data_IF_383835354505
#
_entry.id   IF_383835354505
#
_cell.length_a   1.000
_cell.length_b   1.000
_cell.length_c   1.000
_cell.angle_alpha   90.00
_cell.angle_beta   90.00
_cell.angle_gamma   90.00
#
_symmetry.space_group_name_H-M   'P 1'
#
loop_
_entity.id
_entity.type
_entity.pdbx_description
1 polymer ?
#
# COMPACT_ATOMS: atom_id res chain seq x y z
N UNK A 1 -19.16 -8.31 -27.94
CA UNK A 1 -19.94 -7.75 -26.67
C UNK A 1 -19.94 -8.52 -25.65
N UNK A 2 -20.47 -9.89 -25.77
CA UNK A 2 -20.52 -10.70 -24.79
C UNK A 2 -19.30 -10.95 -24.14
N UNK A 3 -17.87 -10.89 -24.38
CA UNK A 3 -16.93 -11.07 -23.80
C UNK A 3 -16.04 -10.02 -22.63
N UNK A 4 -16.68 -8.88 -23.46
CA UNK A 4 -16.49 -7.46 -22.38
C UNK A 4 -17.11 -7.92 -21.56
N UNK A 5 -18.86 -7.84 -21.69
CA UNK A 5 -19.48 -7.58 -20.86
C UNK A 5 -18.80 -8.71 -19.41
N UNK A 6 -18.59 -9.72 -19.75
CA UNK A 6 -17.91 -10.97 -18.98
C UNK A 6 -17.03 -10.42 -18.12
N UNK A 7 -15.82 -9.94 -18.64
CA UNK A 7 -14.62 -9.78 -18.13
C UNK A 7 -15.09 -8.15 -17.23
N UNK A 8 -15.91 -7.67 -17.23
CA UNK A 8 -16.25 -6.42 -16.53
C UNK A 8 -17.10 -6.87 -14.89
N UNK A 9 -18.12 -8.18 -15.47
CA UNK A 9 -18.54 -8.70 -14.12
C UNK A 9 -16.99 -9.03 -13.45
N UNK A 10 -16.54 -9.88 -14.16
CA UNK A 10 -15.14 -10.53 -13.02
C UNK A 10 -14.36 -9.52 -12.76
N UNK A 11 -14.55 -8.50 -13.38
CA UNK A 11 -13.73 -7.43 -12.60
C UNK A 11 -14.14 -6.50 -11.24
N UNK A 12 -15.39 -6.04 -11.62
CA UNK A 12 -16.05 -5.59 -10.56
C UNK A 12 -16.20 -6.71 -9.44
N UNK A 13 -16.37 -8.16 -9.63
CA UNK A 13 -16.45 -8.98 -8.82
C UNK A 13 -15.39 -9.32 -7.82
N UNK A 14 -14.20 -9.01 -8.86
CA UNK A 14 -12.96 -9.26 -7.94
C UNK A 14 -12.70 -8.04 -6.84
N UNK A 15 -13.07 -6.93 -7.30
CA UNK A 15 -13.25 -5.61 -6.72
C UNK A 15 -13.95 -5.54 -5.31
N UNK A 16 -15.33 -6.55 -5.38
CA UNK A 16 -16.10 -6.36 -4.58
C UNK A 16 -15.24 -7.47 -3.12
N UNK A 17 -15.32 -8.35 -4.10
CA UNK A 17 -13.92 -9.18 -2.63
C UNK A 17 -13.23 -8.68 -2.20
N UNK A 18 -12.64 -7.88 -2.54
CA UNK A 18 -11.12 -7.80 -2.09
C UNK A 18 -11.81 -6.68 -1.15
N UNK A 19 -13.05 -5.22 -1.44
CA UNK A 19 -13.18 -4.22 -0.24
C UNK A 19 -13.90 -4.91 0.55
N UNK A 20 -14.65 -6.66 0.50
CA UNK A 20 -15.18 -7.14 1.57
C UNK A 20 -13.84 -7.75 2.40
N UNK A 21 -13.17 -8.55 1.60
CA UNK A 21 -12.09 -8.84 2.75
C UNK A 21 -11.22 -7.92 3.46
N UNK A 22 -11.14 -6.41 2.76
CA UNK A 22 -10.35 -5.26 3.73
C UNK A 22 -11.56 -4.98 4.34
N UNK A 23 -12.78 -5.27 4.39
CA UNK A 23 -13.94 -4.66 5.91
C UNK A 23 -13.94 -5.51 6.63
N UNK A 24 -13.84 -6.77 7.01
CA UNK A 24 -13.57 -8.08 7.49
C UNK A 24 -12.39 -7.74 8.15
N UNK A 25 -11.07 -7.36 7.76
CA UNK A 25 -9.90 -7.09 8.59
C UNK A 25 -10.05 -6.06 9.17
N UNK A 26 -10.63 -4.77 8.59
CA UNK A 26 -10.69 -3.90 9.17
C UNK A 26 -11.03 -3.98 10.37
N UNK A 27 -12.37 -5.08 10.55
CA UNK A 27 -13.78 -5.64 11.99
C UNK A 27 -12.46 -6.02 12.67
N UNK A 28 -11.59 -7.10 11.96
CA UNK A 28 -10.77 -7.75 13.53
C UNK A 28 -9.42 -6.94 13.94
N UNK A 29 -9.36 -5.91 13.22
CA UNK A 29 -8.20 -4.98 14.01
C UNK A 29 -9.35 -3.90 14.64
N UNK A 30 -10.10 -3.72 14.81
CA UNK A 30 -10.72 -2.67 15.70
C UNK A 30 -11.70 -3.33 16.51
N UNK A 31 -12.24 -4.95 16.36
CA UNK A 31 -12.42 -5.81 17.50
C UNK A 31 -10.84 -6.17 18.62
N UNK A 32 -10.17 -6.48 18.32
CA UNK A 32 -8.57 -6.47 19.25
C UNK A 32 -8.60 -8.32 18.39
N UNK A 33 -9.31 -8.49 17.48
CA UNK A 33 -9.45 -10.03 17.08
C UNK A 33 -7.78 -10.05 15.83
N UNK A 34 -7.54 -9.05 15.55
CA UNK A 34 -6.54 -9.06 15.11
C UNK A 34 -4.75 -9.39 15.55
N UNK A 35 -4.42 -10.65 15.07
CA UNK A 35 -3.38 -11.17 15.90
C UNK A 35 -1.92 -10.85 15.21
N UNK A 36 -0.66 -10.45 15.29
CA UNK A 36 0.06 -10.21 14.74
C UNK A 36 1.03 -11.53 14.71
N UNK A 37 1.38 -12.18 13.49
CA UNK A 37 2.01 -13.41 13.38
C UNK A 37 3.49 -13.12 13.63
N UNK A 38 4.01 -12.82 14.50
CA UNK A 38 5.44 -11.80 14.65
C UNK A 38 6.62 -12.81 14.51
N UNK A 39 7.63 -12.87 13.89
CA UNK A 39 8.44 -13.48 13.21
C UNK A 39 9.75 -12.48 13.12
N UNK A 40 10.93 -13.18 13.25
CA UNK A 40 12.09 -12.50 12.59
C UNK A 40 11.87 -12.41 10.69
N UNK A 41 11.99 -10.73 10.46
CA UNK A 41 11.60 -10.66 9.28
C UNK A 41 12.19 -9.47 8.33
N UNK A 42 12.56 -9.90 7.47
CA UNK A 42 13.63 -9.10 6.25
C UNK A 42 12.44 -8.38 5.66
N UNK A 43 12.32 -6.93 6.42
CA UNK A 43 11.60 -6.30 5.74
C UNK A 43 11.93 -5.64 4.31
N UNK A 44 13.18 -5.26 3.46
CA UNK A 44 13.35 -4.90 2.83
C UNK A 44 13.31 -5.91 1.72
N UNK A 45 13.70 -7.65 2.39
CA UNK A 45 13.13 -8.33 1.24
C UNK A 45 11.37 -8.36 0.93
N UNK A 46 10.97 -8.55 1.93
CA UNK A 46 9.23 -8.34 1.92
C UNK A 46 8.53 -7.17 0.60
N UNK A 47 9.71 -6.07 1.05
CA UNK A 47 9.34 -4.55 -0.11
C UNK A 47 9.58 -5.01 -1.48
N UNK A 48 10.58 -5.69 -2.00
CA UNK A 48 11.43 -5.87 -3.18
C UNK A 48 10.26 -7.13 -3.62
N UNK A 49 9.78 -8.16 -3.22
CA UNK A 49 9.03 -8.65 -3.53
C UNK A 49 7.75 -7.89 -3.94
N UNK A 50 6.78 -7.28 -3.37
CA UNK A 50 5.95 -6.50 -3.78
C UNK A 50 6.21 -5.48 -5.00
N UNK A 51 7.48 -4.66 -5.35
CA UNK A 51 8.07 -4.11 -5.98
C UNK A 51 8.10 -4.81 -7.14
N UNK A 52 8.80 -6.23 -7.23
CA UNK A 52 8.62 -6.79 -8.08
C UNK A 52 7.76 -7.39 -8.33
N UNK A 53 6.50 -7.59 -8.27
CA UNK A 53 5.23 -8.09 -8.67
C UNK A 53 4.51 -7.01 -9.23
N UNK A 54 4.51 -5.81 -8.62
CA UNK A 54 3.50 -4.88 -9.31
C UNK A 54 4.34 -4.06 -10.66
N UNK A 55 5.71 -4.24 -10.59
CA UNK A 55 6.43 -3.54 -11.93
C UNK A 55 5.60 -3.79 -12.91
N UNK A 56 5.86 -5.22 -13.44
CA UNK A 56 4.83 -5.95 -14.75
C UNK A 56 3.79 -5.36 -15.07
N UNK A 57 3.05 -5.71 -13.77
CA UNK A 57 1.55 -4.52 -13.67
C UNK A 57 1.62 -3.45 -13.89
N UNK A 58 2.01 -2.76 -13.27
CA UNK A 58 2.33 -1.20 -13.62
C UNK A 58 2.93 -0.94 -14.69
N UNK A 59 3.85 -1.52 -15.51
CA UNK A 59 4.50 -0.96 -17.05
C UNK A 59 3.33 -1.42 -18.19
N UNK A 60 2.74 -2.43 -17.87
CA UNK A 60 1.25 -2.54 -18.58
C UNK A 60 0.13 -1.63 -18.81
N UNK A 61 -0.23 -0.61 -17.36
CA UNK A 61 -0.45 0.88 -17.46
C UNK A 61 0.06 1.69 -17.83
N UNK A 62 1.30 1.65 -18.27
CA UNK A 62 2.26 3.01 -18.61
C UNK A 62 2.62 4.10 -17.37
N UNK A 63 3.15 2.87 -16.17
CA UNK A 63 3.50 3.38 -14.65
C UNK A 63 4.90 3.30 -15.08
N UNK A 64 6.14 3.73 -14.68
CA UNK A 64 7.34 3.41 -14.41
C UNK A 64 7.45 3.01 -13.16
N UNK A 65 7.96 1.68 -12.43
CA UNK A 65 8.03 1.77 -10.95
C UNK A 65 9.76 1.88 -10.50
N UNK A 66 10.20 2.72 -10.60
CA UNK A 66 11.41 3.01 -9.90
C UNK A 66 12.00 2.22 -8.20
N UNK A 67 13.08 1.58 -8.28
CA UNK A 67 13.14 1.21 -6.81
C UNK A 67 14.41 1.42 -6.70
N UNK A 68 15.05 1.96 -5.21
CA UNK A 68 16.21 2.76 -4.85
C UNK A 68 16.13 1.66 -3.36
N UNK A 69 17.24 1.57 -2.81
CA UNK A 69 17.67 0.94 -1.37
C UNK A 69 19.02 1.65 -1.51
N UNK A 70 19.48 1.88 -0.14
CA UNK A 70 20.69 2.03 0.68
C UNK A 70 21.06 1.09 0.91
N UNK A 71 21.20 -0.31 0.93
CA UNK A 71 21.60 -1.80 1.15
C UNK A 71 22.85 -1.81 1.50
N UNK A 72 23.37 -1.43 3.11
CA UNK A 72 24.40 -1.93 3.79
C UNK A 72 24.33 -3.19 3.32
N UNK A 73 25.71 -3.60 3.51
CA UNK A 73 25.85 -5.50 2.93
C UNK A 73 25.04 -6.10 4.56
N UNK A 74 24.17 -5.38 4.78
CA UNK A 74 23.52 -6.43 5.62
C UNK A 74 22.05 -6.15 5.94
N UNK A 75 21.00 -7.55 5.46
CA UNK A 75 20.18 -7.44 5.67
C UNK A 75 19.38 -6.87 6.79
N UNK A 76 18.80 -5.97 7.28
CA UNK A 76 18.53 -6.18 8.66
C UNK A 76 17.20 -6.47 8.83
N UNK A 77 16.98 -7.39 10.20
CA UNK A 77 15.60 -8.07 10.32
C UNK A 77 15.09 -7.27 11.81
N UNK A 78 13.79 -7.47 11.30
CA UNK A 78 13.02 -6.88 12.29
C UNK A 78 11.95 -7.84 13.10
N UNK A 79 11.54 -7.55 14.13
CA UNK A 79 10.53 -7.95 14.46
C UNK A 79 9.10 -8.03 13.83
N UNK A 80 8.21 -8.79 12.98
CA UNK A 80 7.37 -8.22 12.29
C UNK A 80 6.50 -9.36 11.64
N UNK A 81 5.32 -9.01 11.21
CA UNK A 81 4.22 -9.87 10.50
C UNK A 81 4.77 -9.51 9.26
N UNK A 82 5.38 -10.84 8.33
CA UNK A 82 5.60 -10.13 6.99
C UNK A 82 4.84 -10.55 6.17
N UNK A 83 3.59 -10.93 6.35
CA UNK A 83 2.23 -11.14 5.54
C UNK A 83 1.86 -9.57 5.30
N UNK A 84 1.84 -8.96 6.57
CA UNK A 84 0.84 -7.82 7.45
C UNK A 84 1.85 -6.56 6.77
N UNK A 85 3.16 -7.26 6.69
CA UNK A 85 4.23 -6.18 6.39
C UNK A 85 3.74 -5.56 4.50
N UNK A 86 4.12 -7.15 3.90
CA UNK A 86 3.70 -7.04 2.32
C UNK A 86 2.22 -6.55 2.12
N UNK A 87 1.06 -7.02 3.22
CA UNK A 87 0.15 -6.20 2.66
C UNK A 87 0.07 -4.38 2.29
N UNK A 88 1.01 -4.05 3.94
CA UNK A 88 0.85 -2.62 3.82
C UNK A 88 1.63 -1.86 2.55
N UNK A 89 2.46 -2.71 2.18
CA UNK A 89 3.54 -2.38 0.53
C UNK A 89 2.75 -2.18 -0.41
N UNK A 90 1.91 -3.99 -0.45
CA UNK A 90 0.75 -3.76 -1.54
C UNK A 90 -0.32 -2.77 -1.34
N UNK A 91 -1.05 -2.85 -0.61
CA UNK A 91 -2.20 -1.52 -0.72
C UNK A 91 -1.15 0.19 -1.12
N UNK A 92 -0.48 0.56 -0.37
CA UNK A 92 0.38 1.65 -0.69
C UNK A 92 0.71 1.98 -2.16
N UNK A 93 1.24 0.98 -2.85
CA UNK A 93 1.54 0.62 -4.53
C UNK A 93 0.26 0.75 -4.71
N UNK A 94 -1.29 0.13 -4.64
CA UNK A 94 -2.16 0.14 -5.36
C UNK A 94 -3.09 1.55 -5.46
N UNK A 95 -2.54 1.81 -3.74
CA UNK A 95 -3.27 3.68 -3.71
C UNK A 95 -2.50 4.64 -4.59
N UNK A 96 -1.27 4.72 -4.85
CA UNK A 96 -0.09 5.12 -5.81
C UNK A 96 -0.82 5.43 -6.97
N UNK A 97 -0.63 4.35 -7.49
CA UNK A 97 -1.11 3.80 -9.38
C UNK A 97 -2.79 4.61 -9.43
N UNK A 98 -3.38 4.16 -8.38
CA UNK A 98 -5.16 4.73 -8.61
C UNK A 98 -4.75 6.46 -8.66
N UNK A 99 -4.27 6.78 -7.38
CA UNK A 99 -4.59 8.26 -7.33
C UNK A 99 -3.65 9.19 -7.76
N UNK A 100 -2.46 8.53 -8.20
CA UNK A 100 -1.01 8.95 -8.96
C UNK A 100 -0.52 8.77 -9.75
N UNK A 101 -1.29 7.68 -10.58
CA UNK A 101 -0.24 7.41 -11.84
C UNK A 101 -0.84 8.02 -12.71
N UNK A 102 -1.14 9.38 -12.63
CA UNK A 102 -1.46 9.99 -14.47
C UNK A 102 -0.11 10.46 -14.24
N UNK A 103 0.65 10.86 -13.22
CA UNK A 103 1.98 11.02 -13.43
C UNK A 103 2.85 10.48 -14.01
N UNK A 104 2.54 8.72 -14.41
CA UNK A 104 2.98 7.62 -15.01
C UNK A 104 4.89 7.27 -14.42
N UNK A 105 4.93 7.81 -13.09
CA UNK A 105 5.87 7.32 -12.26
C UNK A 105 6.01 6.95 -10.73
N UNK A 106 6.05 5.91 -10.35
CA UNK A 106 5.66 5.59 -8.56
C UNK A 106 7.99 5.42 -8.32
N UNK A 107 8.35 5.84 -7.38
CA UNK A 107 9.34 5.66 -7.15
C UNK A 107 8.89 5.44 -5.46
N UNK A 108 9.96 3.85 -5.46
CA UNK A 108 10.05 3.23 -4.15
C UNK A 108 11.21 3.27 -3.33
N UNK A 109 11.85 3.89 -2.54
CA UNK A 109 13.28 3.69 -1.85
C UNK A 109 12.79 3.15 -0.22
N UNK A 110 13.99 2.43 0.14
CA UNK A 110 14.38 1.87 1.39
C UNK A 110 15.62 2.48 1.97
N UNK A 111 15.85 3.18 3.13
CA UNK A 111 16.94 3.25 3.61
C UNK A 111 17.40 3.49 5.03
N UNK A 112 18.28 3.04 5.47
CA UNK A 112 18.22 3.27 7.06
C UNK A 112 18.19 4.12 7.73
N UNK A 113 17.34 4.91 8.46
CA UNK A 113 17.55 6.84 9.12
C UNK A 113 17.92 6.31 10.63
N UNK A 114 19.06 6.43 11.20
CA UNK A 114 19.17 6.10 12.35
C UNK A 114 18.63 4.66 13.14
N UNK A 115 18.20 4.79 13.83
CA UNK A 115 17.86 3.26 14.06
C UNK A 115 16.08 2.62 13.35
N UNK A 116 15.96 3.08 12.43
CA UNK A 116 14.89 2.84 11.66
C UNK A 116 14.53 2.52 10.18
N UNK A 117 14.20 1.80 9.43
CA UNK A 117 13.73 1.54 8.08
C UNK A 117 12.85 1.99 7.92
N UNK A 118 13.26 3.30 6.92
CA UNK A 118 12.53 4.28 6.23
C UNK A 118 12.00 4.10 4.93
N UNK A 119 10.80 3.51 4.36
CA UNK A 119 10.46 3.50 3.42
C UNK A 119 9.61 4.69 2.58
N UNK A 120 9.78 4.86 1.04
CA UNK A 120 9.24 5.67 0.81
C UNK A 120 8.38 5.47 -0.30
N UNK A 121 7.39 5.85 -0.79
CA UNK A 121 6.61 5.58 -1.79
C UNK A 121 6.29 6.97 -2.43
N UNK A 122 6.50 7.39 -3.86
CA UNK A 122 6.07 8.36 -4.32
C UNK A 122 5.56 8.30 -5.77
N UNK A 123 4.27 9.22 -5.86
CA UNK A 123 3.75 9.06 -6.47
C UNK A 123 4.06 10.73 -7.22
N UNK A 124 3.73 10.85 -8.63
CA UNK A 124 3.53 12.28 -9.33
C UNK A 124 2.81 13.11 -10.06
N UNK A 125 1.25 12.39 -9.30
CA UNK A 125 0.44 12.67 -9.44
C UNK A 125 0.13 13.54 -9.16
N UNK A 126 -1.27 14.63 -9.17
CA UNK A 126 -1.90 15.72 -8.84
C UNK A 126 -1.61 16.19 -7.61
N UNK A 127 -1.39 15.37 -6.52
CA UNK A 127 -1.29 15.35 -4.68
C UNK A 127 -2.48 15.58 -4.44
N UNK A 128 -2.94 15.64 -2.92
CA UNK A 128 -3.86 15.78 -2.21
C UNK A 128 -4.31 16.86 -1.58
N UNK A 129 -5.13 17.28 -2.02
CA UNK A 129 -5.18 19.13 -1.14
C UNK A 129 -5.46 19.07 0.11
N UNK A 130 -4.65 20.14 0.20
CA UNK A 130 -3.96 20.16 2.11
C UNK A 130 -5.30 20.00 3.15
N UNK A 131 -6.41 20.66 2.70
CA UNK A 131 -7.80 20.42 3.59
C UNK A 131 -7.88 19.04 3.56
N UNK A 132 -7.61 18.10 2.30
CA UNK A 132 -7.88 16.54 2.42
C UNK A 132 -6.63 15.84 3.30
N UNK A 133 -5.40 16.21 3.68
CA UNK A 133 -4.32 15.42 4.11
C UNK A 133 -4.50 15.20 5.43
N UNK A 134 -5.21 15.66 6.96
CA UNK A 134 -5.56 15.43 8.02
C UNK A 134 -6.76 13.80 7.94
N UNK A 135 -7.52 13.53 6.81
CA UNK A 135 -8.54 12.89 6.67
C UNK A 135 -7.79 11.95 6.17
N UNK A 136 -6.99 11.71 4.90
CA UNK A 136 -6.72 10.72 4.16
C UNK A 136 -6.71 9.18 4.65
N UNK A 137 -6.10 9.16 5.72
CA UNK A 137 -6.06 7.97 6.96
C UNK A 137 -7.05 7.48 7.77
N UNK A 138 -8.21 8.42 7.26
CA UNK A 138 -9.50 7.82 8.36
C UNK A 138 -10.50 6.61 7.02
N UNK A 139 -11.24 5.98 7.93
CA UNK A 139 -11.95 4.70 7.12
C UNK A 139 -12.75 5.57 6.46
N UNK A 140 -13.21 4.98 5.00
CA UNK A 140 -13.91 5.28 4.15
C UNK A 140 -13.49 6.84 3.38
N UNK A 141 -12.91 7.37 4.11
CA UNK A 141 -12.49 8.31 3.24
C UNK A 141 -11.80 8.24 1.74
N UNK A 142 -12.54 8.80 0.84
CA UNK A 142 -11.73 8.83 -0.75
C UNK A 142 -11.77 10.25 -1.34
N UNK A 143 -11.73 11.54 -0.28
CA UNK A 143 -11.51 12.59 -0.85
C UNK A 143 -11.83 13.42 -2.20
N UNK A 144 -11.71 13.76 -2.66
CA UNK A 144 -11.80 14.49 -4.55
C UNK A 144 -11.49 13.81 -5.40
N UNK A 145 -10.81 12.85 -5.43
CA UNK A 145 -10.45 11.69 -6.42
C UNK A 145 -11.86 11.03 -6.48
N UNK A 146 -11.80 11.10 -8.06
CA UNK A 146 -12.27 9.79 -9.02
C UNK A 146 -12.18 8.51 -8.74
N UNK A 147 -11.02 8.15 -8.32
CA UNK A 147 -10.73 6.88 -7.87
C UNK A 147 -11.48 5.98 -6.84
N UNK A 148 -11.83 4.68 -7.47
CA UNK A 148 -12.51 3.57 -6.85
C UNK A 148 -11.88 3.20 -6.12
N UNK A 149 -12.59 2.61 -4.71
CA UNK A 149 -12.10 1.85 -3.56
C UNK A 149 -12.95 1.80 -2.59
N UNK A 150 -12.60 1.13 -1.18
CA UNK A 150 -13.38 0.99 -0.17
C UNK A 150 -13.02 1.92 1.08
N UNK A 151 -12.00 2.85 0.29
CA UNK A 151 -11.44 3.86 1.77
C UNK A 151 -10.94 3.53 2.87
N UNK A 152 -10.43 1.99 2.85
CA UNK A 152 -10.01 1.30 4.19
C UNK A 152 -8.92 1.34 4.00
N UNK A 153 -7.91 1.00 2.62
CA UNK A 153 -6.35 0.63 1.98
C UNK A 153 -5.79 1.63 3.35
N UNK A 154 -5.73 2.76 3.74
CA UNK A 154 -4.85 3.27 3.93
C UNK A 154 -4.88 3.44 5.46
N UNK A 155 -6.23 3.33 6.14
CA UNK A 155 -6.64 3.06 7.47
C UNK A 155 -5.97 1.49 8.37
N UNK A 156 -6.25 0.82 7.36
CA UNK A 156 -5.36 -1.01 7.35
C UNK A 156 -3.88 -0.31 7.80
N UNK A 157 -3.25 0.05 6.26
CA UNK A 157 -1.92 0.29 6.86
C UNK A 157 -1.76 1.11 8.12
N UNK A 158 -2.29 2.05 8.41
CA UNK A 158 -1.81 2.98 9.43
C UNK A 158 -1.79 2.35 10.71
N UNK A 159 -2.82 1.15 10.73
CA UNK A 159 -2.90 0.48 12.25
C UNK A 159 -1.99 -0.56 12.13
N UNK A 160 -1.74 -1.22 10.76
CA UNK A 160 -0.22 -2.72 10.97
C UNK A 160 0.22 -1.88 10.93
N UNK A 161 1.43 -1.08 10.91
CA UNK A 161 2.40 0.11 10.94
C UNK A 161 2.32 0.50 12.44
N UNK A 162 1.28 0.76 13.07
CA UNK A 162 1.75 1.35 14.76
C UNK A 162 1.43 0.27 14.91
N UNK A 163 0.75 -1.23 15.19
CA UNK A 163 0.95 -2.26 15.39
C UNK A 163 2.64 -2.78 15.47
N UNK A 164 3.20 -2.21 14.84
CA UNK A 164 4.68 -2.56 14.62
C UNK A 164 5.21 -1.43 15.33
N UNK A 165 4.99 -0.83 16.10
CA UNK A 165 5.54 0.24 16.84
C UNK A 165 6.37 1.31 15.74
N UNK A 166 5.55 1.55 14.49
CA UNK A 166 6.45 2.14 13.37
C UNK A 166 5.18 3.28 13.21
N UNK A 167 5.76 4.07 12.06
CA UNK A 167 5.21 5.35 11.73
C UNK A 167 4.88 5.18 10.48
N UNK A 168 3.26 5.98 10.02
CA UNK A 168 2.87 6.33 8.63
C UNK A 168 2.60 7.53 8.19
N UNK A 169 2.81 8.05 7.38
CA UNK A 169 2.81 8.95 7.12
C UNK A 169 2.53 10.08 5.39
N UNK A 170 1.55 10.82 5.21
CA UNK A 170 1.18 10.93 4.32
C UNK A 170 1.55 12.64 3.72
N UNK A 171 2.28 12.67 3.09
CA UNK A 171 2.52 14.01 2.58
C UNK A 171 2.26 14.42 0.47
N UNK A 172 2.06 15.38 0.54
CA UNK A 172 2.54 16.32 -0.94
C UNK A 172 3.96 16.14 -1.14
#
# INVERSE_FOLDING_TARGET
QIKRGVQIMVKESRRLTNMVEELLQFSRLEDGRFTLQVEDTDLQAELEDAVYSYRELFRQDGIALEYSSDRAEYSEVISGDPERLKQVFCNVLDNAAKHGGAGRRIDVSAAKEEDRMVIRVRDYGPGIPPEELPFVKQKFYKGSSKARGSGIGLAVCDEIVERHNGTFEISN
#
